data_IF_412544706883
#
_entry.id   IF_412544706883
#
_cell.length_a   1.000
_cell.length_b   1.000
_cell.length_c   1.000
_cell.angle_alpha   90.00
_cell.angle_beta   90.00
_cell.angle_gamma   90.00
#
_symmetry.space_group_name_H-M   'P 1'
#
loop_
_entity.id
_entity.type
_entity.pdbx_description
1 polymer ?
#
# COMPACT_ATOMS: atom_id res chain seq x y z
N UNK A 1 29.72 26.78 -5.29
CA UNK A 1 28.25 26.89 -4.69
C UNK A 1 27.18 25.72 -5.20
N UNK A 2 27.42 24.50 -5.04
CA UNK A 2 26.63 23.66 -5.31
C UNK A 2 26.06 22.01 -4.55
N UNK A 3 25.35 22.29 -3.81
CA UNK A 3 24.56 21.31 -3.18
C UNK A 3 23.36 21.60 -2.43
N UNK A 4 22.36 21.30 -3.36
CA UNK A 4 20.83 21.08 -3.13
C UNK A 4 20.39 19.73 -3.90
N UNK A 5 20.87 18.55 -4.33
CA UNK A 5 20.17 17.34 -4.47
C UNK A 5 20.78 16.42 -3.32
N UNK A 6 21.41 16.17 -3.33
CA UNK A 6 21.91 14.89 -2.25
C UNK A 6 21.62 15.24 -1.02
N UNK A 7 21.27 16.30 -0.15
CA UNK A 7 20.90 16.62 1.20
C UNK A 7 18.78 16.19 1.33
N UNK A 8 18.58 16.31 0.35
CA UNK A 8 17.44 16.00 0.00
C UNK A 8 17.40 14.18 0.51
N UNK A 9 17.80 13.72 -0.28
CA UNK A 9 18.16 12.24 -0.48
C UNK A 9 18.32 11.92 1.25
N UNK A 10 19.29 12.79 1.49
CA UNK A 10 19.98 11.67 3.26
C UNK A 10 18.62 12.19 4.35
N UNK A 11 18.30 13.11 4.20
CA UNK A 11 17.22 13.64 4.81
C UNK A 11 15.89 12.89 4.89
N UNK A 12 15.35 12.38 4.08
CA UNK A 12 14.73 11.05 3.76
C UNK A 12 14.92 10.06 3.85
N UNK A 13 16.35 9.57 4.56
CA UNK A 13 16.79 8.73 5.16
C UNK A 13 16.11 8.25 6.73
N UNK A 14 16.53 9.61 7.49
CA UNK A 14 16.33 9.23 8.59
C UNK A 14 15.12 9.35 9.23
N UNK A 15 14.19 9.77 8.90
CA UNK A 15 12.53 9.71 8.96
C UNK A 15 12.20 8.05 8.30
N UNK A 16 12.93 7.53 7.79
CA UNK A 16 11.76 6.19 7.40
C UNK A 16 10.82 6.41 6.74
N UNK A 17 10.38 7.04 6.71
CA UNK A 17 8.51 7.53 5.74
C UNK A 17 8.76 8.02 4.56
N UNK A 18 9.28 7.30 3.48
CA UNK A 18 9.72 7.47 2.19
C UNK A 18 8.23 8.13 1.91
N UNK A 19 7.98 9.32 0.76
CA UNK A 19 6.69 9.22 -0.11
C UNK A 19 5.75 7.64 -0.31
N UNK A 20 6.66 6.66 -0.83
CA UNK A 20 6.21 5.46 -0.74
C UNK A 20 5.38 5.06 0.32
N UNK A 21 5.79 5.11 1.73
CA UNK A 21 5.08 4.77 2.89
C UNK A 21 3.94 5.19 3.25
N UNK A 22 4.10 6.96 2.87
CA UNK A 22 2.74 7.89 3.00
C UNK A 22 1.71 6.81 2.06
N UNK A 23 1.98 6.60 0.88
CA UNK A 23 1.26 6.24 -0.25
C UNK A 23 0.41 4.93 -0.04
N UNK A 24 1.96 4.24 0.74
CA UNK A 24 0.86 2.75 1.38
C UNK A 24 0.34 2.75 2.81
N UNK A 25 0.54 3.61 3.66
CA UNK A 25 -0.40 3.77 4.40
C UNK A 25 -2.31 4.44 3.90
N UNK A 26 -1.69 5.20 3.18
CA UNK A 26 -3.28 5.72 2.45
C UNK A 26 -4.11 4.84 1.52
N UNK A 27 -3.14 3.58 1.23
CA UNK A 27 -3.46 2.35 0.20
C UNK A 27 -4.24 1.53 1.12
N UNK A 28 -3.42 1.51 2.14
CA UNK A 28 -4.21 0.48 3.21
C UNK A 28 -5.24 0.78 4.44
N UNK A 29 -5.29 2.11 4.78
CA UNK A 29 -6.62 2.41 5.45
C UNK A 29 -7.71 2.52 4.20
N UNK A 30 -7.40 3.00 3.12
CA UNK A 30 -8.74 2.78 1.79
C UNK A 30 -8.93 1.17 1.75
N UNK A 31 -8.00 0.26 2.20
CA UNK A 31 -8.04 -1.20 2.09
C UNK A 31 -9.43 -2.00 2.75
N UNK A 32 -8.74 -1.22 4.20
CA UNK A 32 -9.23 -1.27 5.72
C UNK A 32 -10.63 -0.57 5.60
N UNK A 33 -11.12 0.10 4.97
CA UNK A 33 -12.44 0.53 4.75
C UNK A 33 -13.29 -0.40 3.74
N UNK A 34 -12.55 -0.97 2.54
CA UNK A 34 -13.34 -1.79 1.50
C UNK A 34 -13.48 -3.58 2.10
N UNK A 35 -12.56 -3.40 3.11
CA UNK A 35 -12.56 -4.76 3.64
C UNK A 35 -13.86 -4.59 4.77
N UNK A 36 -13.98 -3.78 5.26
CA UNK A 36 -15.73 -3.78 5.89
C UNK A 36 -16.36 -3.56 4.53
N UNK A 37 -16.65 -3.72 3.74
CA UNK A 37 -17.47 -3.66 2.94
C UNK A 37 -16.94 -4.79 1.75
N UNK A 38 -17.71 -6.60 2.46
CA UNK A 38 -17.22 -7.68 2.25
C UNK A 38 -17.71 -8.11 0.58
N UNK A 39 -18.82 -6.90 -0.24
CA UNK A 39 -19.21 -6.85 -1.38
C UNK A 39 -18.18 -6.71 -2.14
N UNK A 40 -17.10 -5.95 -2.30
CA UNK A 40 -16.22 -5.84 -3.14
C UNK A 40 -15.05 -7.28 -3.41
N UNK A 41 -14.87 -7.43 -4.84
CA UNK A 41 -13.80 -8.39 -5.23
C UNK A 41 -12.93 -7.77 -5.03
N UNK A 42 -11.55 -8.72 -4.31
CA UNK A 42 -10.30 -8.09 -4.12
C UNK A 42 -9.52 -7.91 -5.47
N UNK A 43 -9.62 -8.26 -6.62
CA UNK A 43 -9.41 -7.81 -8.16
C UNK A 43 -9.97 -6.62 -8.22
N UNK A 44 -11.05 -6.10 -7.81
CA UNK A 44 -11.48 -4.27 -8.09
C UNK A 44 -10.87 -3.48 -7.06
N UNK A 45 -10.85 -3.94 -5.60
CA UNK A 45 -10.31 -3.63 -4.44
C UNK A 45 -8.52 -2.99 -4.80
N UNK A 46 -7.97 -4.04 -5.98
CA UNK A 46 -7.13 -3.74 -6.17
C UNK A 46 -6.31 -2.61 -7.46
N UNK A 47 -7.61 -2.73 -8.19
CA UNK A 47 -7.91 -1.54 -9.28
C UNK A 47 -8.08 -0.44 -8.79
N UNK A 48 -8.72 -0.19 -8.15
CA UNK A 48 -9.35 0.73 -7.18
C UNK A 48 -8.51 1.37 -6.68
N UNK A 49 -7.53 0.94 -5.89
CA UNK A 49 -6.08 1.34 -5.02
C UNK A 49 -5.15 1.53 -6.26
N UNK A 50 -5.41 1.57 -7.41
CA UNK A 50 -4.01 1.86 -8.44
C UNK A 50 -3.19 0.58 -8.52
N UNK A 51 -3.32 -0.51 -8.31
CA UNK A 51 -2.32 -1.85 -8.58
C UNK A 51 -3.02 -2.11 -10.46
N UNK A 52 -2.08 -2.46 -11.30
CA UNK A 52 -2.66 -2.59 -12.24
C UNK A 52 -2.61 -4.53 -12.38
N UNK A 53 -2.28 -5.42 -11.08
CA UNK A 53 -2.36 -6.68 -11.08
C UNK A 53 -2.72 -6.77 -9.73
N UNK A 54 -3.28 -7.94 -9.57
CA UNK A 54 -3.72 -8.69 -8.00
C UNK A 54 -3.10 -9.09 -7.65
N UNK A 55 -1.29 -9.47 -8.29
CA UNK A 55 -0.98 -10.04 -7.75
C UNK A 55 0.44 -9.48 -7.14
N UNK A 56 0.49 -7.90 -7.51
CA UNK A 56 0.95 -6.69 -6.89
C UNK A 56 -0.02 -6.28 -5.15
N UNK A 57 -1.11 -6.70 -5.77
CA UNK A 57 -2.13 -5.92 -4.38
C UNK A 57 -1.73 -6.94 -3.42
N UNK A 58 -1.65 -8.56 -3.72
CA UNK A 58 -1.65 -9.07 -2.74
C UNK A 58 -0.03 -9.74 -1.74
N UNK A 59 0.28 -8.74 -2.31
CA UNK A 59 1.87 -8.62 -2.08
C UNK A 59 1.77 -7.68 -0.86
N UNK A 60 0.95 -6.27 -1.40
CA UNK A 60 1.20 -5.38 -0.33
C UNK A 60 -0.05 -5.79 0.72
N UNK A 61 -0.56 -6.33 0.63
CA UNK A 61 -2.10 -6.56 1.48
C UNK A 61 -1.34 -7.74 2.56
N UNK A 62 -0.92 -8.21 2.06
CA UNK A 62 -0.20 -9.62 2.95
C UNK A 62 0.81 -8.87 3.78
N UNK A 63 1.27 -7.77 3.35
CA UNK A 63 2.43 -7.01 3.79
C UNK A 63 1.77 -5.94 5.04
N UNK A 64 0.96 -5.37 4.75
CA UNK A 64 0.11 -4.85 5.74
C UNK A 64 -0.89 -5.08 6.50
N UNK A 65 -1.46 -6.45 6.18
CA UNK A 65 -2.39 -7.54 7.00
C UNK A 65 -2.11 -8.56 7.55
N UNK A 66 -0.99 -9.29 6.88
CA UNK A 66 -0.21 -9.97 7.07
C UNK A 66 -0.97 -11.48 6.99
N UNK A 67 -2.27 -12.05 5.72
CA UNK A 67 -2.49 -12.24 5.67
C UNK A 67 -3.49 -12.24 3.94
N UNK A 68 -3.31 -12.80 3.68
CA UNK A 68 -3.54 -13.45 1.77
C UNK A 68 -5.04 -12.62 1.60
N UNK A 69 -5.45 -11.70 0.67
CA UNK A 69 -6.92 -11.39 0.37
C UNK A 69 -8.00 -12.28 0.33
N UNK A 70 -7.41 -13.20 -0.30
CA UNK A 70 -8.27 -14.60 -0.88
C UNK A 70 -8.67 -15.06 0.54
N UNK A 71 -7.57 -15.19 1.76
CA UNK A 71 -8.34 -15.95 2.99
C UNK A 71 -8.53 -15.23 3.95
N UNK A 72 -8.42 -13.55 3.56
CA UNK A 72 -9.47 -12.93 4.68
C UNK A 72 -11.12 -12.93 4.11
N UNK A 73 -11.08 -13.06 2.63
CA UNK A 73 -12.43 -13.28 1.95
C UNK A 73 -13.03 -14.82 2.59
N UNK A 74 -12.39 -15.89 2.55
CA UNK A 74 -12.45 -17.57 3.02
C UNK A 74 -12.74 -17.35 4.44
N UNK A 75 -12.76 -16.06 5.27
CA UNK A 75 -12.99 -16.16 6.68
C UNK A 75 -14.34 -15.20 6.82
#
# INVERSE_FOLDING_TARGET
MGDSRVVIQRKLRAEGITFRQLVERVRCDMAKQYLQQSHIPITEMGLMLGYSETSAFSRAFRRWFGISPSRFRQR
#
